data_IF_601339055957
#
_entry.id   IF_601339055957
#
_cell.length_a   1.000
_cell.length_b   1.000
_cell.length_c   1.000
_cell.angle_alpha   90.00
_cell.angle_beta   90.00
_cell.angle_gamma   90.00
#
_symmetry.space_group_name_H-M   'P 1'
#
loop_
_entity.id
_entity.type
_entity.pdbx_description
1 polymer ?
#
# COMPACT_ATOMS: atom_id res chain seq x y z
N UNK A 1 -5.63 -10.63 -16.16
CA UNK A 1 -5.47 -10.96 -17.40
C UNK A 1 -6.76 -10.09 -17.54
N UNK A 2 -7.79 -10.44 -17.67
CA UNK A 2 -9.21 -10.17 -17.62
C UNK A 2 -8.96 -8.71 -17.91
N UNK A 3 -8.81 -8.03 -16.81
CA UNK A 3 -8.32 -6.54 -16.28
C UNK A 3 -7.27 -6.25 -18.03
N UNK A 4 -6.32 -6.43 -18.26
CA UNK A 4 -5.68 -6.35 -19.38
C UNK A 4 -6.30 -6.71 -20.52
N UNK A 5 -7.47 -7.00 -20.76
CA UNK A 5 -8.77 -7.41 -21.94
C UNK A 5 -9.60 -6.06 -21.68
N UNK A 6 -9.88 -5.73 -20.41
CA UNK A 6 -10.86 -4.53 -20.74
C UNK A 6 -10.34 -3.34 -20.54
N UNK A 7 -8.58 -3.19 -20.36
CA UNK A 7 -7.64 -1.81 -20.70
C UNK A 7 -7.57 -2.16 -21.92
N UNK A 8 -7.68 -2.69 -22.96
CA UNK A 8 -8.02 -2.66 -24.52
C UNK A 8 -8.98 -2.76 -25.26
N UNK A 9 -10.24 -2.36 -24.02
CA UNK A 9 -11.43 -2.80 -24.69
C UNK A 9 -11.69 -3.92 -25.34
N UNK A 10 -11.37 -5.25 -25.30
CA UNK A 10 -11.15 -6.44 -25.74
C UNK A 10 -12.22 -7.28 -24.95
N UNK A 11 -13.01 -7.13 -25.50
CA UNK A 11 -14.69 -8.34 -25.52
C UNK A 11 -13.84 -9.86 -25.10
N UNK A 12 -14.20 -10.56 -23.56
CA UNK A 12 -13.98 -11.60 -23.63
C UNK A 12 -15.60 -12.33 -23.67
N UNK A 13 -15.05 -13.45 -24.67
CA UNK A 13 -16.34 -14.28 -25.54
C UNK A 13 -16.06 -15.47 -23.81
N UNK A 14 -15.01 -16.13 -23.68
CA UNK A 14 -14.72 -16.84 -22.44
C UNK A 14 -13.24 -17.46 -21.92
N UNK A 15 -13.71 -17.69 -20.06
CA UNK A 15 -12.62 -17.97 -19.85
C UNK A 15 -12.21 -19.45 -19.35
N UNK A 16 -11.22 -20.14 -19.53
CA UNK A 16 -10.94 -21.36 -18.61
C UNK A 16 -9.52 -21.29 -18.03
N UNK A 17 -9.86 -21.68 -16.99
CA UNK A 17 -8.64 -21.58 -15.80
C UNK A 17 -8.46 -22.69 -14.62
N UNK A 18 -8.38 -23.71 -15.12
CA UNK A 18 -8.06 -25.12 -14.71
C UNK A 18 -6.25 -24.69 -13.73
N UNK A 19 -6.37 -25.42 -12.92
CA UNK A 19 -4.95 -26.18 -12.13
C UNK A 19 -4.97 -27.55 -12.92
N UNK A 20 -3.53 -27.51 -13.71
CA UNK A 20 -3.31 -29.17 -13.72
C UNK A 20 -2.22 -29.36 -13.47
N UNK A 21 -2.11 -30.75 -13.18
CA UNK A 21 -0.67 -31.50 -12.13
C UNK A 21 -0.15 -32.23 -13.36
N UNK A 22 1.23 -31.24 -13.40
CA UNK A 22 2.10 -32.51 -13.89
C UNK A 22 3.70 -32.66 -13.29
N UNK A 23 3.97 -33.51 -13.71
CA UNK A 23 5.47 -33.74 -13.44
C UNK A 23 6.24 -33.26 -12.38
N UNK A 24 6.20 -31.49 -12.89
CA UNK A 24 6.93 -30.38 -12.14
C UNK A 24 6.06 -29.79 -10.99
N UNK A 25 4.88 -30.24 -10.63
CA UNK A 25 4.13 -29.87 -9.82
C UNK A 25 2.87 -29.31 -10.24
N UNK A 26 1.42 -28.74 -9.37
CA UNK A 26 0.52 -28.08 -10.00
C UNK A 26 0.73 -26.68 -11.09
N UNK A 27 0.09 -26.46 -11.98
CA UNK A 27 0.39 -24.84 -12.84
C UNK A 27 -1.00 -24.92 -13.24
N UNK A 28 -1.43 -23.94 -13.11
CA UNK A 28 -2.24 -22.98 -13.49
C UNK A 28 -2.36 -22.53 -15.04
N UNK A 29 -3.30 -23.23 -15.74
CA UNK A 29 -3.83 -22.94 -17.32
C UNK A 29 -4.66 -22.02 -17.35
N UNK A 30 -4.39 -21.05 -18.03
CA UNK A 30 -5.54 -19.90 -18.42
C UNK A 30 -5.51 -19.68 -20.39
N UNK A 31 -6.69 -20.41 -20.33
CA UNK A 31 -7.37 -19.73 -21.77
C UNK A 31 -8.36 -18.87 -21.70
N UNK A 32 -8.37 -17.87 -22.76
CA UNK A 32 -8.81 -16.77 -23.08
C UNK A 32 -9.60 -16.83 -24.13
N UNK A 33 -11.04 -16.98 -24.68
CA UNK A 33 -11.28 -16.91 -25.68
C UNK A 33 -11.68 -15.13 -26.27
N UNK A 34 -10.89 -14.58 -27.08
CA UNK A 34 -10.54 -13.06 -27.94
C UNK A 34 -12.09 -13.29 -29.37
N UNK A 35 -12.50 -12.26 -29.90
CA UNK A 35 -12.87 -12.06 -31.26
C UNK A 35 -12.06 -12.01 -32.02
N UNK A 36 -11.61 -12.21 -33.01
CA UNK A 36 -10.66 -12.23 -33.81
C UNK A 36 -9.75 -11.07 -34.11
N UNK A 37 -8.63 -10.64 -34.01
CA UNK A 37 -7.74 -9.77 -33.42
C UNK A 37 -6.75 -9.40 -34.66
N UNK A 38 -6.78 -7.69 -35.21
CA UNK A 38 -5.67 -7.89 -35.80
C UNK A 38 -4.38 -7.83 -35.37
N UNK A 39 -3.31 -7.57 -35.69
CA UNK A 39 -1.70 -7.74 -35.19
C UNK A 39 -1.34 -7.04 -34.69
N UNK A 40 -1.41 -5.60 -34.75
CA UNK A 40 -1.44 -4.15 -33.31
C UNK A 40 -1.97 -5.01 -32.36
N UNK A 41 -3.12 -5.24 -32.42
CA UNK A 41 -4.40 -5.48 -30.85
C UNK A 41 -3.78 -6.77 -30.09
N UNK A 42 -3.36 -7.69 -31.21
CA UNK A 42 -2.46 -8.64 -30.52
C UNK A 42 -0.75 -8.69 -30.35
N UNK A 43 -0.09 -7.99 -30.61
CA UNK A 43 0.93 -7.67 -29.91
C UNK A 43 0.66 -6.66 -28.45
N UNK A 44 -0.17 -5.99 -28.63
CA UNK A 44 -0.69 -4.88 -27.49
C UNK A 44 -1.05 -5.85 -26.40
N UNK A 45 -2.01 -6.83 -26.96
CA UNK A 45 -2.27 -7.79 -25.48
C UNK A 45 -1.28 -8.45 -25.22
N UNK A 46 -0.50 -9.50 -25.76
CA UNK A 46 0.45 -9.73 -25.78
C UNK A 46 1.47 -9.14 -24.62
N UNK A 47 2.12 -7.83 -25.05
CA UNK A 47 2.63 -6.69 -23.84
C UNK A 47 2.11 -6.78 -23.01
N UNK A 48 0.83 -6.57 -22.51
CA UNK A 48 0.11 -6.09 -21.23
C UNK A 48 -0.24 -7.69 -20.62
N UNK A 49 -0.04 -8.99 -20.94
CA UNK A 49 0.03 -9.63 -20.65
C UNK A 49 0.69 -10.30 -20.17
N UNK A 50 2.46 -10.23 -20.57
CA UNK A 50 3.64 -10.58 -20.45
C UNK A 50 3.74 -9.45 -19.05
N UNK A 51 3.42 -8.33 -18.82
CA UNK A 51 3.77 -7.14 -17.85
C UNK A 51 2.57 -7.34 -16.73
N UNK A 52 1.31 -7.91 -17.04
CA UNK A 52 0.46 -8.31 -16.22
C UNK A 52 0.81 -9.57 -15.16
N UNK A 53 1.45 -10.86 -15.71
CA UNK A 53 2.17 -12.05 -15.42
C UNK A 53 3.49 -11.66 -14.46
N UNK A 54 4.51 -11.07 -14.95
CA UNK A 54 5.71 -10.39 -14.57
C UNK A 54 5.13 -9.86 -13.06
N UNK A 55 4.40 -8.98 -13.07
CA UNK A 55 3.68 -8.16 -11.88
C UNK A 55 3.56 -9.01 -10.79
N UNK A 56 2.59 -10.28 -11.18
CA UNK A 56 2.07 -11.31 -10.44
C UNK A 56 2.92 -12.12 -9.87
N UNK A 57 4.26 -12.54 -10.59
CA UNK A 57 4.82 -13.40 -10.30
C UNK A 57 5.65 -12.61 -9.39
N UNK A 58 6.43 -11.02 -9.32
CA UNK A 58 7.28 -10.41 -8.78
C UNK A 58 6.39 -10.26 -7.24
N UNK A 59 5.08 -10.13 -7.15
CA UNK A 59 4.59 -9.79 -6.02
C UNK A 59 4.19 -11.16 -5.24
N UNK A 60 3.98 -12.54 -5.76
CA UNK A 60 3.97 -13.38 -4.82
C UNK A 60 4.73 -14.52 -4.88
N UNK A 61 6.21 -14.06 -5.23
CA UNK A 61 7.68 -14.62 -4.89
C UNK A 61 7.72 -14.15 -3.61
N UNK A 62 7.91 -12.75 -3.54
CA UNK A 62 8.54 -12.11 -2.31
C UNK A 62 7.35 -11.44 -1.33
N UNK A 63 6.03 -12.05 -1.29
CA UNK A 63 4.95 -12.09 -0.40
C UNK A 63 5.35 -12.55 0.87
N UNK A 64 6.23 -13.51 1.24
CA UNK A 64 6.73 -14.24 2.67
C UNK A 64 7.52 -12.89 2.91
N UNK A 65 8.36 -12.54 2.47
CA UNK A 65 9.43 -11.64 2.49
C UNK A 65 8.74 -10.13 3.19
N UNK A 66 7.68 -9.69 1.93
CA UNK A 66 6.88 -8.20 2.69
C UNK A 66 6.22 -9.17 3.91
N UNK A 67 5.72 -9.77 4.04
CA UNK A 67 4.91 -9.85 5.48
C UNK A 67 6.24 -9.94 7.04
N UNK A 68 7.18 -10.63 6.35
CA UNK A 68 8.50 -10.69 7.62
C UNK A 68 8.80 -9.08 7.34
N UNK A 69 8.97 -8.41 6.43
CA UNK A 69 9.18 -6.95 6.59
C UNK A 69 8.23 -6.35 7.48
N UNK A 70 6.96 -6.37 7.19
CA UNK A 70 6.34 -5.36 8.27
C UNK A 70 5.88 -5.89 9.79
N UNK A 71 6.27 -7.16 9.71
CA UNK A 71 6.80 -7.81 10.99
C UNK A 71 7.68 -7.10 12.45
N UNK A 72 8.89 -7.02 11.25
CA UNK A 72 10.54 -6.50 11.87
C UNK A 72 9.99 -4.82 11.79
N UNK A 73 8.93 -4.06 10.68
CA UNK A 73 8.42 -2.85 11.11
C UNK A 73 7.69 -2.55 12.26
N UNK A 74 6.84 -3.44 12.91
CA UNK A 74 6.31 -3.46 14.14
C UNK A 74 6.63 -3.77 15.35
N UNK A 75 7.93 -4.44 15.18
CA UNK A 75 8.63 -4.41 16.34
C UNK A 75 9.42 -3.64 16.67
N UNK A 76 10.03 -2.60 15.83
CA UNK A 76 10.78 -1.50 15.46
C UNK A 76 10.33 -0.59 15.76
N UNK A 77 9.02 -0.19 15.67
CA UNK A 77 8.04 0.89 15.94
C UNK A 77 8.07 0.72 17.43
N UNK A 78 7.75 -0.28 17.50
CA UNK A 78 6.94 -0.90 19.17
C UNK A 78 7.92 -0.61 20.48
N UNK A 79 9.11 -0.76 19.27
CA UNK A 79 10.51 -0.30 20.63
C UNK A 79 10.89 1.01 20.45
N UNK A 80 10.48 1.42 19.77
CA UNK A 80 11.00 3.19 19.44
C UNK A 80 10.54 4.07 20.41
N UNK A 81 11.78 4.52 21.36
CA UNK A 81 11.22 5.14 22.06
C UNK A 81 10.95 6.85 21.88
N UNK A 82 11.29 7.20 21.17
CA UNK A 82 10.93 8.36 20.11
C UNK A 82 9.48 8.86 19.51
N UNK A 83 8.93 7.77 19.17
CA UNK A 83 7.15 8.06 18.42
C UNK A 83 6.60 8.00 19.93
N UNK A 84 5.69 8.87 19.54
CA UNK A 84 4.59 9.72 20.53
C UNK A 84 3.93 8.11 21.19
N UNK A 85 3.79 7.57 22.13
CA UNK A 85 3.03 6.64 22.57
C UNK A 85 1.50 6.64 22.27
N UNK A 86 0.89 7.62 22.04
CA UNK A 86 -0.26 7.73 21.26
C UNK A 86 -0.24 7.78 20.23
N UNK A 87 0.39 7.91 19.15
CA UNK A 87 0.60 7.64 17.77
C UNK A 87 0.79 6.44 17.60
N UNK A 88 2.27 6.11 18.37
CA UNK A 88 2.70 4.84 17.85
C UNK A 88 1.84 3.70 18.23
N UNK A 89 1.08 3.54 19.18
CA UNK A 89 0.40 2.39 19.32
C UNK A 89 -0.88 2.37 18.68
N UNK A 90 -1.72 3.23 18.02
CA UNK A 90 -2.16 3.22 16.91
C UNK A 90 -2.29 2.73 15.47
N UNK A 91 -0.80 3.51 15.63
CA UNK A 91 -0.01 2.77 14.15
C UNK A 91 0.65 1.72 14.33
N UNK A 92 1.03 0.98 15.14
CA UNK A 92 1.50 -0.83 15.82
C UNK A 92 0.11 -1.67 15.77
N UNK A 93 -0.74 -1.10 15.93
CA UNK A 93 -2.33 -1.86 16.02
C UNK A 93 -2.60 -1.85 14.13
N UNK A 94 -2.62 -0.82 13.60
CA UNK A 94 -3.21 -0.66 12.51
C UNK A 94 -2.11 -1.60 11.35
N UNK A 95 -0.55 -1.47 11.66
CA UNK A 95 0.59 -2.80 10.83
C UNK A 95 -0.31 -3.75 11.07
N UNK A 96 -0.08 -4.15 12.48
CA UNK A 96 -0.86 -5.47 12.43
C UNK A 96 -2.27 -6.06 12.09
N UNK A 97 -3.04 -5.07 12.16
CA UNK A 97 -4.46 -5.29 11.50
C UNK A 97 -4.47 -4.93 9.78
N UNK A 98 -3.21 -4.46 9.28
CA UNK A 98 -2.99 -4.85 7.47
C UNK A 98 -2.58 -6.34 7.43
N UNK A 99 -1.68 -6.98 8.27
CA UNK A 99 -0.89 -8.02 8.37
C UNK A 99 -2.05 -8.94 8.40
N UNK A 100 -3.21 -8.99 9.52
CA UNK A 100 -4.22 -10.24 9.45
C UNK A 100 -5.43 -10.22 8.22
N UNK A 101 -4.47 -10.27 6.56
CA UNK A 101 -5.07 -10.44 5.69
C UNK A 101 -6.29 -9.31 5.41
N UNK A 102 -6.08 -8.15 5.76
CA UNK A 102 -6.48 -6.68 5.43
C UNK A 102 -5.51 -5.96 4.22
N UNK A 103 -4.72 -6.47 3.92
CA UNK A 103 -4.23 -5.74 3.29
C UNK A 103 -2.88 -6.71 2.19
N UNK A 104 -3.52 -7.07 0.36
CA UNK A 104 -2.86 -7.26 -0.56
C UNK A 104 -1.22 -6.95 -0.95
N UNK A 105 -0.64 -7.23 0.01
CA UNK A 105 1.03 -6.99 -0.53
C UNK A 105 1.50 -6.73 -1.36
N UNK A 106 2.14 -5.94 -2.29
CA UNK A 106 2.65 -5.54 -3.79
C UNK A 106 4.06 -5.72 -3.82
N UNK A 107 4.37 -4.41 -2.65
CA UNK A 107 5.86 -4.57 -3.13
C UNK A 107 5.96 -4.11 -1.43
N UNK A 108 7.58 -4.06 -0.95
CA UNK A 108 8.26 -3.02 -0.07
C UNK A 108 9.60 -2.21 -0.34
N UNK A 109 9.91 -1.31 0.43
CA UNK A 109 11.01 -1.08 0.26
C UNK A 109 11.52 -0.13 1.47
N UNK A 110 13.13 -0.16 1.53
CA UNK A 110 13.16 1.15 2.74
C UNK A 110 13.63 1.84 2.07
N UNK A 111 14.19 3.35 2.88
CA UNK A 111 14.72 4.37 2.16
C UNK A 111 15.67 5.22 3.60
N UNK A 112 16.80 5.83 3.68
CA UNK A 112 17.32 6.44 4.20
C UNK A 112 17.03 8.09 3.52
N UNK A 113 16.55 9.12 4.62
CA UNK A 113 17.38 10.70 4.38
C UNK A 113 18.31 10.66 4.80
N UNK A 114 18.94 11.49 3.61
CA UNK A 114 19.79 12.54 4.12
C UNK A 114 19.77 13.83 4.80
N UNK A 115 20.37 13.97 5.65
CA UNK A 115 19.86 15.14 7.27
C UNK A 115 21.02 16.33 7.17
N UNK A 116 20.25 17.36 7.60
CA UNK A 116 21.59 18.46 7.52
C UNK A 116 22.18 18.19 9.47
N UNK A 117 22.82 19.01 9.80
CA UNK A 117 23.66 18.73 11.18
C UNK A 117 22.55 18.87 12.09
N UNK A 118 21.24 19.52 12.14
CA UNK A 118 20.11 19.65 12.92
C UNK A 118 19.42 18.35 13.00
N UNK A 119 19.74 17.19 12.14
CA UNK A 119 18.87 16.32 11.76
C UNK A 119 17.75 16.25 11.28
N UNK A 120 17.44 18.01 10.13
CA UNK A 120 16.72 18.31 9.22
C UNK A 120 16.42 16.90 7.91
N UNK A 121 15.67 16.82 7.55
CA UNK A 121 15.74 15.82 6.15
C UNK A 121 15.87 16.82 5.05
N UNK A 122 17.62 17.04 4.37
CA UNK A 122 17.55 17.58 3.19
C UNK A 122 16.21 16.98 1.72
N UNK A 123 16.43 17.81 1.17
CA UNK A 123 15.32 18.10 0.11
C UNK A 123 16.41 17.60 -1.40
N UNK A 124 16.86 16.62 -0.98
CA UNK A 124 17.48 15.71 -1.60
C UNK A 124 16.61 14.03 -2.10
N UNK A 125 17.43 13.06 -2.99
CA UNK A 125 16.85 11.98 -3.19
C UNK A 125 17.02 11.02 -2.27
N UNK A 126 16.44 10.75 -1.68
CA UNK A 126 16.84 9.38 -0.28
C UNK A 126 17.52 7.92 -0.57
N UNK A 127 18.25 7.88 0.04
CA UNK A 127 19.15 6.66 -0.16
C UNK A 127 18.66 5.40 -0.24
N UNK A 128 18.58 4.45 -0.64
CA UNK A 128 17.70 2.86 -0.78
C UNK A 128 18.38 2.30 -0.63
N UNK A 129 17.91 1.58 0.96
CA UNK A 129 18.60 0.62 1.78
C UNK A 129 18.63 -0.54 1.17
N UNK A 130 19.80 -1.16 0.78
CA UNK A 130 20.39 -2.68 -0.08
C UNK A 130 19.44 -3.60 0.43
N UNK A 131 18.78 -4.37 -0.58
CA UNK A 131 18.36 -5.98 0.05
C UNK A 131 16.76 -5.50 0.48
N UNK A 132 16.37 -4.68 0.49
CA UNK A 132 14.89 -4.27 1.16
C UNK A 132 13.64 -4.15 -0.12
N UNK A 133 14.22 -4.52 -1.26
CA UNK A 133 13.01 -3.51 -2.48
C UNK A 133 13.08 -5.24 -2.91
N UNK A 134 11.58 -5.36 -2.22
CA UNK A 134 10.32 -6.54 -2.63
C UNK A 134 9.29 -6.52 -4.03
N UNK A 135 8.69 -7.17 -4.63
CA UNK A 135 7.94 -7.31 -5.16
C UNK A 135 7.66 -6.33 -6.26
N UNK A 136 6.67 -5.92 -6.45
CA UNK A 136 6.84 -4.96 -7.34
C UNK A 136 8.05 -3.66 -7.25
N UNK A 137 8.34 -3.38 -6.23
CA UNK A 137 9.31 -2.40 -5.98
C UNK A 137 11.02 -3.32 -6.27
N UNK A 138 11.09 -4.44 -6.65
CA UNK A 138 12.28 -4.77 -6.87
C UNK A 138 12.79 -3.95 -8.26
N UNK A 139 12.09 -3.73 -9.36
CA UNK A 139 12.17 -2.45 -10.49
C UNK A 139 12.66 -1.25 -9.30
N UNK A 140 13.98 -0.34 -9.85
CA UNK A 140 14.39 0.51 -9.14
C UNK A 140 13.92 1.93 -9.74
N UNK A 141 13.57 1.74 -11.08
CA UNK A 141 12.62 2.69 -11.83
C UNK A 141 11.02 3.55 -11.45
N UNK A 142 10.64 1.75 -10.12
CA UNK A 142 8.99 1.89 -10.06
C UNK A 142 9.21 3.19 -8.68
N UNK A 143 8.88 4.62 -9.27
CA UNK A 143 8.61 5.06 -8.49
C UNK A 143 7.32 5.26 -7.89
N UNK A 144 6.77 4.81 -6.48
CA UNK A 144 5.65 5.18 -5.70
C UNK A 144 4.85 6.33 -5.92
N UNK A 145 5.45 7.30 -5.61
CA UNK A 145 5.35 8.75 -5.30
C UNK A 145 5.48 9.37 -6.56
N UNK A 146 4.65 10.27 -7.57
CA UNK A 146 5.60 11.26 -8.85
C UNK A 146 4.66 11.89 -8.58
N UNK A 147 5.03 13.25 -8.90
CA UNK A 147 4.68 14.85 -9.60
C UNK A 147 4.40 14.61 -10.93
N UNK A 148 3.61 14.42 -11.48
CA UNK A 148 4.05 13.63 -12.75
C UNK A 148 4.96 12.81 -13.59
N UNK A 149 5.66 12.58 -14.35
CA UNK A 149 6.69 12.07 -14.81
C UNK A 149 7.94 12.25 -13.77
N UNK A 150 7.85 13.21 -12.89
CA UNK A 150 9.69 13.45 -11.93
C UNK A 150 9.12 12.43 -10.91
N UNK A 151 10.45 12.20 -10.29
CA UNK A 151 9.98 11.16 -8.82
C UNK A 151 9.99 12.68 -7.82
N UNK A 152 9.15 12.27 -7.06
CA UNK A 152 8.83 13.23 -5.84
C UNK A 152 10.18 13.59 -4.95
N UNK A 153 11.24 14.41 -5.01
CA UNK A 153 11.94 14.93 -4.27
C UNK A 153 11.49 15.64 -3.19
N UNK A 154 11.86 15.39 -1.62
CA UNK A 154 12.04 15.79 -0.03
C UNK A 154 12.01 17.23 -0.58
N UNK A 155 10.65 17.56 -0.66
CA UNK A 155 10.60 18.94 -0.57
C UNK A 155 10.76 19.43 0.69
N UNK A 156 10.94 21.02 1.05
CA UNK A 156 10.68 21.19 2.69
C UNK A 156 9.27 20.76 3.00
N UNK A 157 8.11 20.82 2.15
CA UNK A 157 6.80 21.16 2.45
C UNK A 157 6.53 19.64 3.07
N UNK A 158 7.01 18.53 2.11
CA UNK A 158 7.22 17.23 2.42
C UNK A 158 8.50 16.50 4.06
N UNK A 159 9.50 17.70 4.18
CA UNK A 159 10.31 17.57 5.28
C UNK A 159 9.03 17.91 6.67
N UNK A 160 8.61 19.14 6.18
CA UNK A 160 7.32 19.47 7.16
C UNK A 160 7.04 18.30 7.85
N UNK A 161 6.19 17.70 6.72
CA UNK A 161 4.93 16.60 6.56
C UNK A 161 5.80 15.16 7.44
N UNK A 162 6.88 15.00 7.30
CA UNK A 162 7.64 13.96 7.95
C UNK A 162 8.26 14.71 9.35
N UNK A 163 8.37 15.61 9.93
CA UNK A 163 8.18 16.45 11.08
C UNK A 163 6.81 16.25 12.05
N UNK A 164 5.70 15.89 11.32
CA UNK A 164 4.58 15.76 12.00
C UNK A 164 4.62 14.27 13.12
N UNK A 165 3.93 14.33 14.04
CA UNK A 165 3.92 13.39 14.94
C UNK A 165 3.28 12.28 14.29
N UNK A 166 2.54 11.82 13.65
CA UNK A 166 2.37 10.37 13.06
C UNK A 166 3.11 9.79 12.33
N UNK A 167 3.33 8.53 13.03
CA UNK A 167 4.27 7.55 12.56
C UNK A 167 4.28 6.48 11.29
N UNK A 168 3.15 6.78 10.72
CA UNK A 168 2.76 6.45 9.49
C UNK A 168 2.31 7.57 8.53
N UNK A 169 3.04 7.31 6.92
CA UNK A 169 2.01 8.11 5.82
C UNK A 169 1.23 7.20 5.34
N UNK A 170 -0.15 7.56 4.65
CA UNK A 170 -0.99 6.61 4.56
C UNK A 170 -1.61 7.62 3.05
N UNK A 171 -1.55 7.48 1.78
CA UNK A 171 -1.78 7.80 0.88
C UNK A 171 -2.21 6.93 -0.29
N UNK A 172 -2.54 7.57 -1.75
CA UNK A 172 -2.61 6.61 -2.73
C UNK A 172 -1.26 6.88 -3.46
N UNK A 173 -1.22 5.87 -3.90
CA UNK A 173 0.49 5.79 -4.96
C UNK A 173 0.32 6.11 -6.34
N UNK A 174 1.47 6.64 -6.82
CA UNK A 174 0.70 7.07 -8.88
C UNK A 174 0.49 5.92 -9.49
N UNK A 175 1.28 4.76 -9.20
CA UNK A 175 1.04 3.33 -9.30
C UNK A 175 -0.06 2.59 -9.84
N UNK A 176 -0.52 2.55 -10.63
CA UNK A 176 -1.64 1.18 -10.89
C UNK A 176 -1.27 0.05 -10.69
N UNK A 177 -2.38 -0.86 -10.01
CA UNK A 177 -1.66 -2.54 -9.97
C UNK A 177 -2.35 -2.90 -11.36
N UNK A 178 -1.44 -4.00 -11.79
CA UNK A 178 -1.96 -5.09 -12.91
C UNK A 178 -2.47 -6.04 -11.41
N UNK A 179 -2.01 -6.46 -10.26
CA UNK A 179 -2.58 -7.56 -9.68
C UNK A 179 -3.73 -7.32 -9.07
N UNK A 180 -4.33 -8.28 -8.78
CA UNK A 180 -5.53 -8.16 -8.34
C UNK A 180 -6.78 -7.35 -8.64
N UNK A 181 -6.58 -6.23 -8.51
CA UNK A 181 -7.31 -5.06 -9.10
C UNK A 181 -6.73 -3.77 -9.88
N UNK A 182 -7.38 -3.04 -11.02
CA UNK A 182 -6.63 -2.57 -11.88
C UNK A 182 -6.88 -0.68 -11.02
N UNK A 183 -6.56 -0.89 -9.65
CA UNK A 183 -6.64 0.73 -9.29
C UNK A 183 -5.14 1.41 -9.14
N UNK A 184 -5.28 2.55 -8.54
CA UNK A 184 -4.15 2.95 -7.41
C UNK A 184 -3.99 2.31 -6.29
N UNK A 185 -2.39 1.91 -6.57
CA UNK A 185 -2.11 1.28 -5.10
C UNK A 185 -2.49 1.99 -3.98
N UNK A 186 -2.48 1.45 -2.76
CA UNK A 186 -2.45 2.14 -1.18
C UNK A 186 -0.87 1.89 -0.60
N UNK A 187 -0.86 3.24 -0.31
CA UNK A 187 1.00 3.50 0.14
C UNK A 187 0.86 3.92 1.88
N UNK A 188 1.68 3.01 2.65
CA UNK A 188 1.77 2.81 3.80
C UNK A 188 2.99 3.07 4.13
N UNK A 189 3.45 4.20 4.37
CA UNK A 189 5.10 4.73 5.01
C UNK A 189 5.04 4.38 6.39
N UNK A 190 6.15 3.89 7.26
CA UNK A 190 6.42 3.13 8.18
C UNK A 190 7.79 4.59 8.75
N UNK A 191 7.71 5.28 9.36
CA UNK A 191 8.66 6.31 9.28
C UNK A 191 9.70 5.86 10.65
N UNK A 192 11.16 6.17 10.43
CA UNK A 192 12.08 5.45 11.19
C UNK A 192 12.85 6.55 12.23
N UNK A 193 12.93 6.69 13.30
CA UNK A 193 13.67 7.59 14.12
C UNK A 193 15.10 7.32 13.67
N UNK A 194 16.43 8.10 14.26
CA UNK A 194 17.26 8.56 14.47
C UNK A 194 17.82 8.46 16.23
N UNK A 195 18.52 8.47 16.88
CA UNK A 195 18.91 8.91 18.29
C UNK A 195 18.74 10.27 18.45
N UNK A 196 18.24 10.99 17.70
CA UNK A 196 17.85 12.58 17.88
C UNK A 196 16.16 12.76 18.47
N UNK A 197 15.78 11.65 17.70
CA UNK A 197 13.98 11.86 17.68
C UNK A 197 13.41 12.24 16.34
N UNK A 198 14.79 12.27 15.29
CA UNK A 198 13.71 13.52 14.15
C UNK A 198 13.59 11.86 12.96
N UNK A 199 13.06 11.84 12.20
CA UNK A 199 12.57 11.58 10.86
C UNK A 199 14.20 11.03 10.19
N UNK A 200 14.85 9.40 9.93
CA UNK A 200 16.11 9.34 8.90
C UNK A 200 15.37 8.69 8.01
N UNK A 201 14.06 8.13 7.47
CA UNK A 201 13.80 7.36 6.96
C UNK A 201 12.50 6.83 6.83
N UNK A 202 12.40 5.83 5.90
CA UNK A 202 10.56 5.27 6.24
C UNK A 202 11.30 3.49 5.69
N UNK A 203 10.00 2.53 6.17
CA UNK A 203 9.77 1.71 5.02
C UNK A 203 8.49 2.06 4.47
N UNK A 204 8.38 1.44 2.99
CA UNK A 204 6.69 1.98 2.18
C UNK A 204 6.80 0.19 1.63
N UNK A 205 5.35 0.21 2.16
CA UNK A 205 4.44 -0.81 1.73
C UNK A 205 3.53 0.11 0.46
N UNK A 206 3.42 -1.27 -0.65
CA UNK A 206 2.59 -1.05 -1.30
C UNK A 206 1.67 -1.95 -1.52
N UNK A 207 0.55 -1.79 -1.65
CA UNK A 207 -0.51 -2.88 -2.17
C UNK A 207 -2.10 -2.42 -1.91
N UNK A 208 -2.90 -3.13 -2.16
CA UNK A 208 -4.27 -2.89 -2.01
C UNK A 208 -4.85 -3.67 -0.71
N UNK A 209 -6.31 -2.30 -0.31
CA UNK A 209 -6.91 -3.16 0.90
C UNK A 209 -7.95 -3.94 0.34
N UNK A 210 -8.50 -4.99 1.77
CA UNK A 210 -9.25 -6.12 0.95
C UNK A 210 -10.59 -5.63 1.05
N UNK A 211 -11.41 -6.35 0.65
CA UNK A 211 -12.87 -6.42 0.43
C UNK A 211 -13.36 -6.75 2.07
N UNK A 212 -12.66 -7.07 2.68
CA UNK A 212 -12.72 -7.60 4.36
C UNK A 212 -13.09 -6.50 4.59
N UNK A 213 -11.44 -5.52 4.60
CA UNK A 213 -10.76 -3.85 4.87
C UNK A 213 -11.86 -2.79 4.79
N UNK A 214 -12.72 -3.10 3.66
CA UNK A 214 -13.47 -2.00 3.20
C UNK A 214 -15.05 -2.18 4.13
N UNK A 215 -15.13 -3.77 4.38
CA UNK A 215 -16.26 -3.90 4.66
C UNK A 215 -16.23 -3.64 6.47
N UNK A 216 -15.30 -3.61 6.90
CA UNK A 216 -14.96 -3.40 8.50
C UNK A 216 -15.38 -2.32 9.18
N UNK A 217 -16.52 -2.01 9.91
CA UNK A 217 -16.52 -1.26 10.65
C UNK A 217 -15.45 0.13 11.28
N UNK A 218 -15.49 1.26 10.67
CA UNK A 218 -14.81 2.37 11.21
C UNK A 218 -14.21 2.04 12.91
N UNK A 219 -15.14 1.85 13.55
CA UNK A 219 -15.13 1.29 14.75
C UNK A 219 -13.90 0.76 15.19
N UNK A 220 -13.32 -0.52 14.06
CA UNK A 220 -12.62 -1.48 14.28
C UNK A 220 -11.39 -1.63 13.73
N UNK A 221 -11.28 -0.59 13.28
CA UNK A 221 -10.17 -0.01 11.96
C UNK A 221 -9.38 0.84 13.25
N UNK A 222 -7.80 0.38 13.22
CA UNK A 222 -7.25 1.31 14.32
C UNK A 222 -6.70 2.64 13.10
N UNK A 223 -6.64 3.99 13.87
CA UNK A 223 -6.41 4.89 13.40
C UNK A 223 -7.69 5.75 12.87
N UNK A 224 -8.51 4.87 11.96
CA UNK A 224 -9.86 5.43 11.63
C UNK A 224 -11.00 5.71 13.19
N UNK A 225 -10.59 4.20 13.75
CA UNK A 225 -11.60 4.59 15.71
C UNK A 225 -11.18 5.84 15.89
N UNK A 226 -10.10 6.26 16.18
CA UNK A 226 -9.74 7.47 16.73
C UNK A 226 -9.88 8.57 16.14
N UNK A 227 -9.88 8.59 15.24
CA UNK A 227 -10.76 9.39 14.60
C UNK A 227 -12.11 10.09 14.74
N UNK A 228 -12.84 8.75 15.05
CA UNK A 228 -14.01 8.84 14.88
C UNK A 228 -14.46 9.57 16.46
N UNK A 229 -13.63 8.72 17.19
CA UNK A 229 -13.80 9.31 19.04
C UNK A 229 -13.74 10.63 19.06
N UNK A 230 -12.74 11.27 18.47
CA UNK A 230 -12.18 13.01 18.36
C UNK A 230 -13.08 13.44 17.78
N UNK A 231 -13.96 13.01 16.54
CA UNK A 231 -15.25 13.92 15.78
C UNK A 231 -16.60 13.75 17.12
N UNK A 232 -16.67 12.42 17.73
CA UNK A 232 -17.54 12.73 18.70
C UNK A 232 -17.48 13.07 20.24
N UNK A 233 -16.41 13.66 20.50
CA UNK A 233 -15.51 14.55 21.67
C UNK A 233 -16.60 15.92 21.15
N UNK A 234 -15.63 16.30 20.02
CA UNK A 234 -15.96 17.56 19.36
C UNK A 234 -17.56 17.85 19.27
N UNK A 235 -18.28 17.18 18.71
CA UNK A 235 -19.59 17.20 18.43
C UNK A 235 -20.27 17.03 20.29
N UNK A 236 -19.43 16.99 21.06
CA UNK A 236 -19.88 16.86 22.05
C UNK A 236 -20.93 15.39 22.53
N UNK A 237 -20.65 14.51 21.40
CA UNK A 237 -21.86 13.22 21.69
C UNK A 237 -21.31 12.26 22.89
N UNK A 238 -22.31 11.84 23.32
CA UNK A 238 -22.43 11.06 24.63
C UNK A 238 -22.50 9.08 24.40
N UNK A 239 -21.19 8.74 25.11
CA UNK A 239 -21.21 7.44 24.71
C UNK A 239 -22.66 6.36 24.75
N UNK A 240 -23.01 6.05 23.75
CA UNK A 240 -24.20 5.25 23.68
C UNK A 240 -25.51 6.35 23.57
N UNK A 241 -24.85 7.18 23.16
CA UNK A 241 -26.23 8.22 22.76
C UNK A 241 -26.86 7.93 21.36
N UNK A 242 -28.25 8.66 20.87
CA UNK A 242 -29.01 8.68 19.90
C UNK A 242 -27.94 9.23 18.65
N UNK A 243 -27.36 10.17 19.51
CA UNK A 243 -26.38 11.09 18.49
C UNK A 243 -24.88 10.51 18.17
N UNK A 244 -24.68 9.92 18.94
CA UNK A 244 -23.63 9.00 18.64
C UNK A 244 -23.51 8.00 17.94
N UNK A 245 -25.04 7.25 17.78
CA UNK A 245 -25.23 6.41 16.27
C UNK A 245 -24.98 7.06 15.29
N UNK A 246 -26.14 8.15 15.15
CA UNK A 246 -26.23 8.61 14.07
C UNK A 246 -24.98 9.30 12.94
N UNK A 247 -23.91 9.80 14.00
CA UNK A 247 -22.80 10.53 13.41
C UNK A 247 -21.89 9.16 12.96
N UNK A 248 -22.00 7.97 13.98
CA UNK A 248 -20.99 6.80 13.07
C UNK A 248 -21.90 6.51 12.00
N UNK A 249 -22.97 6.15 11.79
CA UNK A 249 -23.78 5.84 10.84
C UNK A 249 -23.25 6.92 9.49
N UNK A 250 -23.25 8.11 9.51
CA UNK A 250 -23.28 9.13 8.69
C UNK A 250 -21.73 8.68 7.89
N UNK A 251 -20.59 8.60 9.07
CA UNK A 251 -19.37 8.61 8.98
C UNK A 251 -18.84 6.89 7.90
N UNK A 252 -19.82 5.79 8.51
CA UNK A 252 -19.64 4.29 8.06
C UNK A 252 -20.19 4.48 6.71
N UNK A 253 -21.07 5.30 6.16
CA UNK A 253 -21.99 5.41 5.01
C UNK A 253 -21.10 6.35 4.14
N UNK A 254 -19.60 6.99 3.99
CA UNK A 254 -19.25 7.96 3.58
C UNK A 254 -18.53 7.10 2.35
N UNK A 255 -18.07 7.49 1.44
CA UNK A 255 -17.25 6.66 0.88
C UNK A 255 -15.69 6.40 1.02
N UNK A 256 -15.24 5.37 1.23
CA UNK A 256 -13.95 5.04 1.45
C UNK A 256 -12.73 4.91 0.63
N UNK A 257 -12.93 5.99 -0.57
CA UNK A 257 -12.23 5.92 -2.08
C UNK A 257 -10.59 6.48 -1.49
#
# INVERSE_FOLDING_TARGET
LLGACGDLGLEVLTLFHPIVELESGPRSLIQIHLPDLNAIEQDRLLAEARATLHDVIMATSDYQDMRRRMREEIETLAACPHAEPRYKNEAVAFLNWLGDERFVFLGARSYTFKTDKDGAVLPEEPDLVEGTNFGLLRDDRRNVLNRGDEPLLLTEEIGSFLAEPETLILAKATLVSRVHRRVACDYVGVKHYGPNGKVVGETRFLGLYTAEAYNESIRNIPLLRRRLERILEILGALPGSHNEKAISNIIEGWPRD
#
